data_IF_641131478389
#
_entry.id   IF_641131478389
#
_cell.length_a   1.000
_cell.length_b   1.000
_cell.length_c   1.000
_cell.angle_alpha   90.00
_cell.angle_beta   90.00
_cell.angle_gamma   90.00
#
_symmetry.space_group_name_H-M   'P 1'
#
loop_
_entity.id
_entity.type
_entity.pdbx_description
1 polymer ?
#
# COMPACT_ATOMS: atom_id res chain seq x y z
N UNK A 1 16.64 1.42 -5.88
CA UNK A 1 15.20 1.38 -5.79
C UNK A 1 14.53 2.41 -4.82
N UNK A 2 13.27 2.78 -5.14
CA UNK A 2 12.69 3.68 -4.99
C UNK A 2 11.40 3.16 -4.21
N UNK A 3 11.13 3.90 -2.90
CA UNK A 3 10.18 3.98 -2.46
C UNK A 3 8.66 4.04 -3.73
N UNK A 4 7.87 3.81 -3.58
CA UNK A 4 6.42 4.64 -4.71
C UNK A 4 4.82 5.21 -3.76
N UNK A 5 4.92 4.46 -2.68
CA UNK A 5 4.19 4.90 -1.80
C UNK A 5 4.62 3.58 -0.38
N UNK A 6 3.61 4.37 0.21
CA UNK A 6 3.93 3.66 1.72
C UNK A 6 2.55 3.32 2.19
N UNK A 7 2.75 1.76 2.78
CA UNK A 7 0.83 1.44 3.56
C UNK A 7 1.28 1.50 5.19
N UNK A 8 0.29 1.75 6.24
CA UNK A 8 0.71 1.32 7.50
C UNK A 8 -0.28 0.51 7.77
N UNK A 9 0.48 -0.95 8.36
CA UNK A 9 0.04 -1.96 8.13
C UNK A 9 -0.07 -2.48 10.28
N UNK A 10 -1.38 -2.68 10.71
CA UNK A 10 -1.50 -3.47 12.23
C UNK A 10 -1.92 -4.44 11.93
N UNK A 11 -2.18 -4.93 13.48
CA UNK A 11 -3.27 -6.39 13.74
C UNK A 11 -4.41 -5.98 13.79
N UNK A 12 -5.46 -6.08 13.61
CA UNK A 12 -7.08 -6.15 14.20
C UNK A 12 -6.70 -6.44 16.00
N UNK A 13 -6.19 -6.88 16.86
CA UNK A 13 -6.19 -6.82 17.86
C UNK A 13 -5.27 -6.43 18.44
N UNK A 14 -4.54 -6.01 18.09
CA UNK A 14 -3.79 -4.86 18.99
C UNK A 14 -4.90 -3.49 18.56
N UNK A 15 -5.06 -3.69 17.08
CA UNK A 15 -6.32 -2.16 17.35
C UNK A 15 -7.08 -1.97 18.50
N UNK A 16 -7.99 -3.48 18.33
CA UNK A 16 -9.07 -2.87 19.05
C UNK A 16 -8.90 -3.29 20.53
N UNK A 17 -7.42 -3.48 20.58
CA UNK A 17 -7.55 -3.10 22.05
C UNK A 17 -6.71 -1.91 22.67
N UNK A 18 -6.60 -0.84 21.93
CA UNK A 18 -6.66 0.70 21.64
C UNK A 18 -4.69 0.64 21.66
N UNK A 19 -4.05 -0.79 21.73
CA UNK A 19 -2.45 -0.30 21.62
C UNK A 19 -2.23 0.47 20.42
N UNK A 20 -0.96 1.10 20.88
CA UNK A 20 -0.56 2.16 19.69
C UNK A 20 0.44 1.59 18.82
N UNK A 21 0.58 2.12 18.02
CA UNK A 21 1.37 1.49 16.58
C UNK A 21 0.84 1.32 15.04
N UNK A 22 1.54 0.04 15.06
CA UNK A 22 1.25 -0.55 13.46
C UNK A 22 2.90 -0.21 12.90
N UNK A 23 2.83 -0.59 11.45
CA UNK A 23 4.12 -0.68 10.77
C UNK A 23 4.45 -0.06 9.30
N UNK A 24 4.95 1.02 9.39
CA UNK A 24 5.11 1.36 7.60
C UNK A 24 5.57 0.22 6.35
N UNK A 25 4.84 -0.02 5.86
CA UNK A 25 6.03 -0.77 5.06
C UNK A 25 5.89 0.22 3.53
N UNK A 26 6.63 0.44 3.05
CA UNK A 26 7.16 0.77 1.70
C UNK A 26 7.19 -0.22 0.35
N UNK A 27 6.63 0.39 -0.80
CA UNK A 27 6.10 -0.68 -1.51
C UNK A 27 6.78 -0.01 -2.80
N UNK A 28 7.49 -1.13 -4.19
CA UNK A 28 7.30 -2.99 -3.51
C UNK A 28 8.15 -3.05 -2.50
N UNK A 29 7.57 -4.07 -1.87
CA UNK A 29 8.52 -4.26 -0.60
C UNK A 29 8.56 -6.09 -1.02
N UNK A 30 9.72 -6.68 -0.52
CA UNK A 30 10.16 -8.02 -0.49
C UNK A 30 9.14 -8.61 0.53
N UNK A 31 9.41 -10.28 0.34
CA UNK A 31 8.97 -10.68 1.39
C UNK A 31 9.61 -10.62 2.76
N UNK A 32 10.48 -10.70 3.00
CA UNK A 32 11.55 -9.95 4.45
C UNK A 32 10.97 -9.42 4.79
N UNK A 33 10.89 -7.79 3.62
CA UNK A 33 10.60 -6.72 4.44
C UNK A 33 8.63 -6.63 5.07
N UNK A 34 7.72 -7.53 4.19
CA UNK A 34 6.58 -7.64 4.60
C UNK A 34 6.60 -8.32 5.67
N UNK A 35 7.42 -9.94 6.07
CA UNK A 35 7.55 -10.44 7.26
C UNK A 35 7.80 -9.89 8.56
N UNK A 36 9.03 -8.99 7.87
CA UNK A 36 9.18 -8.51 8.85
C UNK A 36 8.49 -6.92 9.84
N UNK A 37 7.53 -6.76 9.08
CA UNK A 37 6.68 -5.43 9.47
C UNK A 37 5.46 -6.64 9.91
N UNK A 38 5.03 -7.24 9.85
CA UNK A 38 4.12 -8.46 10.32
C UNK A 38 4.67 -8.62 11.45
N UNK A 39 5.68 -8.83 11.98
CA UNK A 39 6.18 -9.69 12.64
C UNK A 39 6.45 -8.24 14.14
N UNK A 40 6.27 -6.92 13.82
CA UNK A 40 6.58 -5.96 14.42
C UNK A 40 5.51 -5.71 15.05
N UNK A 41 3.85 -6.00 14.36
CA UNK A 41 2.57 -5.56 15.26
C UNK A 41 2.24 -7.04 15.69
N UNK A 42 3.04 -7.97 15.50
CA UNK A 42 2.72 -9.42 16.01
C UNK A 42 1.96 -9.86 15.58
N UNK A 43 1.93 -10.22 14.52
CA UNK A 43 1.32 -11.29 13.23
C UNK A 43 1.99 -12.51 12.85
N UNK A 44 1.51 -13.68 12.94
CA UNK A 44 2.56 -14.67 13.22
C UNK A 44 2.09 -15.86 12.37
N UNK A 45 2.79 -16.60 12.49
CA UNK A 45 2.08 -18.27 11.14
C UNK A 45 1.08 -18.05 12.20
N UNK A 46 0.66 -18.29 13.24
CA UNK A 46 -0.68 -18.74 13.87
C UNK A 46 -1.92 -17.86 13.64
N UNK A 47 -1.75 -16.75 13.66
CA UNK A 47 -2.92 -15.94 13.21
C UNK A 47 -2.30 -14.83 11.90
N UNK A 48 -2.08 -15.40 10.67
CA UNK A 48 -1.84 -14.28 9.25
C UNK A 48 -3.09 -13.61 8.60
N UNK A 49 -4.08 -14.15 9.17
CA UNK A 49 -5.18 -12.98 8.92
C UNK A 49 -5.56 -11.63 9.56
N UNK A 50 -4.74 -11.17 10.71
CA UNK A 50 -5.33 -10.67 11.82
C UNK A 50 -4.80 -9.21 11.32
N UNK A 51 -3.69 -9.05 9.81
CA UNK A 51 -3.47 -8.06 9.60
C UNK A 51 -4.29 -7.73 8.97
N UNK A 52 -4.38 -5.55 8.99
CA UNK A 52 -5.31 -4.88 7.92
C UNK A 52 -4.16 -3.67 7.59
N UNK A 53 -4.76 -2.87 6.77
CA UNK A 53 -3.85 -1.55 6.13
C UNK A 53 -5.08 -0.43 6.88
N UNK A 54 -4.54 0.55 7.71
CA UNK A 54 -4.82 1.60 8.49
C UNK A 54 -4.15 3.15 7.67
N UNK A 55 -3.54 3.05 7.14
CA UNK A 55 -3.33 3.86 6.25
C UNK A 55 -2.25 3.95 4.97
N UNK A 56 -2.35 5.10 4.48
CA UNK A 56 -1.76 5.09 3.08
C UNK A 56 -1.12 6.79 2.89
N UNK A 57 0.17 6.49 2.38
CA UNK A 57 1.16 7.61 2.27
C UNK A 57 1.87 7.80 0.88
N UNK A 58 1.32 8.63 0.16
CA UNK A 58 2.37 9.10 -1.38
C UNK A 58 4.10 9.27 -0.78
N UNK A 59 4.45 9.26 -2.11
CA UNK A 59 5.95 10.00 -2.14
C UNK A 59 6.10 11.29 -3.33
N UNK A 60 7.13 11.88 -2.96
CA UNK A 60 7.72 13.01 -4.06
C UNK A 60 7.50 12.66 -5.66
N UNK A 61 8.19 11.00 -5.54
CA UNK A 61 8.54 10.91 -6.70
C UNK A 61 6.99 10.28 -7.65
N UNK A 62 6.21 10.02 -6.90
CA UNK A 62 4.94 9.16 -6.92
C UNK A 62 4.07 10.06 -6.13
N UNK A 63 3.25 11.13 -6.46
CA UNK A 63 2.24 12.07 -6.17
C UNK A 63 1.04 11.63 -6.23
N UNK A 64 0.84 10.10 -5.91
CA UNK A 64 -0.88 10.02 -6.59
C UNK A 64 -0.84 9.81 -4.85
N UNK A 65 -2.73 9.93 -5.09
CA UNK A 65 -3.68 10.36 -3.55
C UNK A 65 -4.71 9.47 -3.82
N UNK A 66 -5.36 8.48 -3.60
CA UNK A 66 -6.53 7.94 -3.15
C UNK A 66 -7.09 7.54 -1.69
N UNK A 67 -8.20 7.43 -1.65
CA UNK A 67 -8.81 7.25 -0.49
C UNK A 67 -8.23 5.98 0.03
N UNK A 68 -8.34 6.03 1.55
CA UNK A 68 -7.66 4.86 2.11
C UNK A 68 -8.58 3.49 1.76
N UNK A 69 -9.85 3.56 1.55
CA UNK A 69 -10.76 2.11 1.25
C UNK A 69 -10.41 1.76 -0.42
N UNK A 70 -10.04 2.46 -1.11
CA UNK A 70 -9.39 1.74 -2.69
C UNK A 70 -8.02 1.14 -2.32
N UNK A 71 -7.00 1.68 -0.89
CA UNK A 71 -6.54 0.52 -0.82
C UNK A 71 -6.54 -0.69 -0.04
N UNK A 72 -7.42 -0.24 0.75
CA UNK A 72 -8.04 -1.50 1.32
C UNK A 72 -8.98 -2.55 0.15
N UNK A 73 -9.24 -2.19 -0.58
CA UNK A 73 -10.04 -2.74 -1.35
C UNK A 73 -9.19 -4.02 -2.01
N UNK A 74 -7.96 -4.04 -2.23
CA UNK A 74 -6.95 -5.52 -2.42
C UNK A 74 -6.61 -5.75 -1.72
N UNK A 75 -5.48 -7.04 -2.39
CA UNK A 75 -5.00 -7.73 -1.40
C UNK A 75 -3.40 -7.25 -1.26
N UNK A 76 -2.24 -7.65 -0.27
CA UNK A 76 -0.90 -7.38 0.08
C UNK A 76 -0.34 -7.49 -1.83
N UNK A 77 -0.34 -8.61 -2.41
CA UNK A 77 0.04 -8.98 -3.25
C UNK A 77 -0.21 -7.52 -4.56
N UNK A 78 -1.42 -7.21 -4.49
CA UNK A 78 -2.25 -6.37 -5.79
C UNK A 78 -1.53 -5.20 -5.60
N UNK A 79 -0.98 -4.81 -3.83
CA UNK A 79 -0.29 -3.33 -3.54
C UNK A 79 0.88 -3.78 -4.13
N UNK A 80 1.64 -4.56 -3.69
CA UNK A 80 3.36 -5.08 -4.22
C UNK A 80 3.52 -5.06 -5.78
N UNK A 81 2.64 -5.23 -6.01
CA UNK A 81 2.39 -5.35 -8.16
C UNK A 81 2.32 -3.76 -8.46
N UNK A 82 0.73 -2.73 -7.84
CA UNK A 82 1.15 -1.75 -8.11
C UNK A 82 2.39 -0.96 -7.75
N UNK A 83 2.80 -1.07 -7.02
CA UNK A 83 4.46 -0.64 -6.36
C UNK A 83 5.64 -1.25 -7.52
N UNK A 84 5.43 -2.41 -7.88
CA UNK A 84 6.12 -2.48 -8.79
C UNK A 84 6.00 -1.71 -10.40
N UNK A 85 5.04 -1.76 -10.68
CA UNK A 85 4.75 -1.51 -12.10
C UNK A 85 5.01 0.09 -12.06
N UNK A 86 4.75 0.92 -10.78
CA UNK A 86 5.10 2.45 -10.57
C UNK A 86 6.51 2.78 -10.64
N UNK A 87 7.61 1.32 -10.17
CA UNK A 87 9.03 1.72 -10.10
C UNK A 87 9.94 1.18 -11.55
N UNK A 88 8.68 1.00 -12.36
CA UNK A 88 9.07 1.03 -13.71
C UNK A 88 9.11 1.52 -14.41
N UNK A 89 8.10 2.63 -14.03
CA UNK A 89 7.42 3.87 -15.16
C UNK A 89 8.71 5.06 -14.60
N UNK A 90 9.07 5.89 -15.91
CA UNK A 90 9.57 7.01 -15.92
C UNK A 90 8.86 8.18 -15.47
N UNK A 91 9.27 9.23 -14.97
CA UNK A 91 9.13 10.46 -14.11
C UNK A 91 7.88 10.77 -14.64
N UNK A 92 7.49 11.26 -15.83
CA UNK A 92 6.97 11.59 -16.56
C UNK A 92 5.36 10.58 -17.34
N UNK A 93 5.59 9.64 -16.89
CA UNK A 93 4.54 8.50 -16.79
C UNK A 93 4.34 8.55 -15.12
N UNK A 94 4.41 8.83 -14.64
CA UNK A 94 4.06 8.68 -12.71
C UNK A 94 3.23 10.03 -12.51
N UNK A 95 3.49 11.10 -13.16
CA UNK A 95 3.08 12.05 -13.29
C UNK A 95 1.99 12.21 -14.17
N UNK A 96 1.64 11.67 -15.34
CA UNK A 96 0.32 11.19 -15.92
C UNK A 96 -0.26 10.51 -15.30
N UNK A 97 -0.09 9.04 -14.33
CA UNK A 97 -0.84 8.62 -13.52
C UNK A 97 -1.09 8.91 -12.35
N UNK A 98 -0.55 10.20 -11.73
CA UNK A 98 -1.14 10.60 -10.65
C UNK A 98 -2.06 11.50 -11.04
N UNK A 99 -1.79 12.55 -12.17
CA UNK A 99 -3.13 13.23 -12.79
C UNK A 99 -4.41 12.85 -13.18
N UNK A 100 -3.82 11.29 -13.82
CA UNK A 100 -5.81 10.60 -13.71
C UNK A 100 -6.02 10.43 -12.77
N UNK A 101 -5.09 9.67 -11.79
CA UNK A 101 -5.99 9.40 -10.20
C UNK A 101 -6.72 10.77 -9.65
N UNK A 102 -6.10 11.67 -9.97
CA UNK A 102 -6.59 13.10 -9.20
C UNK A 102 -8.29 13.43 -10.24
N UNK A 103 -7.98 13.02 -11.38
CA UNK A 103 -9.34 12.87 -12.48
C UNK A 103 -10.45 12.50 -12.14
N UNK A 104 -9.86 10.65 -10.74
CA UNK A 104 -11.17 10.29 -10.75
C UNK A 104 -11.33 9.26 -12.12
N UNK A 105 -10.33 8.86 -13.06
CA UNK A 105 -10.65 7.56 -14.02
C UNK A 105 -10.22 6.58 -13.62
N UNK A 106 -10.42 6.29 -12.46
CA UNK A 106 -10.96 4.65 -11.72
C UNK A 106 -11.97 4.41 -11.15
N UNK A 107 -12.39 3.06 -10.88
CA UNK A 107 -13.71 3.16 -10.42
C UNK A 107 -13.59 2.88 -8.83
N UNK A 108 -13.06 2.94 -8.25
CA UNK A 108 -13.11 3.34 -6.63
C UNK A 108 -12.50 2.12 -6.16
N UNK A 109 -11.39 1.22 -7.05
CA UNK A 109 -11.11 -0.32 -6.14
C UNK A 109 -9.61 0.09 -6.45
N UNK A 110 -9.21 -1.37 -5.73
CA UNK A 110 -7.15 -1.14 -6.03
C UNK A 110 -7.08 -1.90 -7.71
N UNK A 111 -7.89 -2.81 -8.21
CA UNK A 111 -7.80 -3.46 -9.51
C UNK A 111 -7.93 -2.50 -10.41
N UNK A 112 -8.92 -1.60 -10.45
CA UNK A 112 -8.85 -0.22 -12.12
C UNK A 112 -7.92 0.44 -11.67
N UNK A 113 -7.00 0.83 -10.31
CA UNK A 113 -5.89 1.46 -9.97
C UNK A 113 -4.85 0.71 -11.20
N UNK A 114 -4.36 -0.27 -10.79
CA UNK A 114 -3.64 -1.13 -11.17
C UNK A 114 -3.89 -1.01 -12.79
N UNK A 115 -4.87 -0.98 -13.25
CA UNK A 115 -4.81 -0.91 -15.07
C UNK A 115 -4.62 -0.09 -14.97
N UNK A 116 -4.74 1.89 -14.81
CA UNK A 116 -4.81 2.59 -15.09
C UNK A 116 -2.91 2.72 -14.87
N UNK A 117 -2.14 2.33 -14.28
CA UNK A 117 -0.80 2.63 -13.60
C UNK A 117 0.00 2.04 -15.05
#
# INVERSE_FOLDING_TARGET
MSEQFSILIDSRSRFETGAPGGAWLSMPATQEQLHAAMRSVGITADNPQDFFVDGFANTEDCPFDVPLSVIQSGSMDELNYLGKLLEMQRDEDKAKFAAAVTLGEYAGNLKDLINLA
#
